data_IF_032060637771
#
_entry.id   IF_032060637771
#
_cell.length_a   1.000
_cell.length_b   1.000
_cell.length_c   1.000
_cell.angle_alpha   90.00
_cell.angle_beta   90.00
_cell.angle_gamma   90.00
#
_symmetry.space_group_name_H-M   'P 1'
#
loop_
_entity.id
_entity.type
_entity.pdbx_description
1 polymer ?
#
# COMPACT_ATOMS: atom_id res chain seq x y z
N UNK A 1 -9.59 10.94 9.32
CA UNK A 1 -9.16 10.80 10.64
C UNK A 1 -7.61 10.89 9.69
N UNK A 2 -6.62 11.50 10.54
CA UNK A 2 -5.08 12.11 9.67
C UNK A 2 -4.45 10.32 8.96
N UNK A 3 -4.16 10.31 8.19
CA UNK A 3 -3.52 9.59 7.70
C UNK A 3 -2.21 9.00 8.35
N UNK A 4 -1.90 8.34 8.94
CA UNK A 4 -0.39 8.07 10.17
C UNK A 4 0.63 7.69 9.06
N UNK A 5 1.74 7.58 9.36
CA UNK A 5 3.06 7.44 8.79
C UNK A 5 2.97 7.78 7.07
N UNK A 6 2.93 9.06 7.10
CA UNK A 6 3.00 10.04 6.12
C UNK A 6 3.70 11.11 6.02
N UNK A 7 4.46 11.56 6.08
CA UNK A 7 5.39 12.95 5.71
C UNK A 7 5.78 13.11 4.37
N UNK A 8 5.31 14.43 3.91
CA UNK A 8 6.05 15.14 2.95
C UNK A 8 7.76 15.58 3.77
N UNK A 9 8.61 15.49 2.27
CA UNK A 9 9.88 16.35 2.79
C UNK A 9 10.55 17.22 1.74
N UNK A 10 10.34 18.24 1.45
CA UNK A 10 10.83 18.89 0.42
C UNK A 10 12.34 18.21 -0.55
N UNK A 11 13.05 17.73 0.60
CA UNK A 11 14.51 17.89 -0.12
C UNK A 11 15.01 16.11 0.30
N UNK A 12 14.22 15.50 0.01
CA UNK A 12 14.80 13.86 0.14
C UNK A 12 15.45 13.72 -1.10
N UNK A 13 16.52 13.08 -0.13
CA UNK A 13 17.88 12.17 -1.23
C UNK A 13 17.18 11.19 -2.01
N UNK A 14 17.72 11.35 -3.35
CA UNK A 14 17.54 10.61 -4.31
C UNK A 14 19.09 9.95 -5.30
N UNK A 15 19.16 9.18 -5.40
CA UNK A 15 20.34 8.32 -5.82
C UNK A 15 21.17 8.18 -4.51
N UNK A 16 22.79 7.96 -5.11
CA UNK A 16 23.85 7.78 -3.59
C UNK A 16 25.43 8.34 -3.83
N UNK A 17 26.32 8.86 -2.71
CA UNK A 17 27.32 9.08 -3.00
C UNK A 17 26.94 10.68 -3.66
N UNK A 18 28.19 10.92 -4.83
CA UNK A 18 28.28 12.24 -5.48
C UNK A 18 26.95 12.60 -6.08
N UNK A 19 26.36 11.47 -6.69
CA UNK A 19 25.16 11.99 -7.54
C UNK A 19 23.95 12.37 -7.07
N UNK A 20 23.49 12.15 -5.25
CA UNK A 20 22.50 12.03 -4.77
C UNK A 20 22.24 14.04 -5.18
N UNK A 21 20.73 13.91 -5.37
CA UNK A 21 19.65 14.53 -5.74
C UNK A 21 19.22 14.98 -4.59
N UNK A 22 18.52 15.99 -4.57
CA UNK A 22 17.07 16.32 -3.23
C UNK A 22 16.19 16.93 -4.26
N UNK A 23 14.69 15.98 -3.74
CA UNK A 23 13.63 16.36 -4.53
C UNK A 23 12.65 16.08 -3.92
N UNK A 24 11.69 17.04 -3.89
CA UNK A 24 10.20 17.01 -2.83
C UNK A 24 9.50 15.25 -3.07
N UNK A 25 9.22 14.99 -1.96
CA UNK A 25 8.71 13.56 -1.78
C UNK A 25 7.73 13.02 -1.14
N UNK A 26 6.35 12.33 -0.86
CA UNK A 26 6.03 11.76 0.27
C UNK A 26 6.95 10.40 1.22
N UNK A 27 7.29 10.55 1.64
CA UNK A 27 7.48 9.02 2.42
C UNK A 27 6.58 8.53 3.11
N UNK A 28 6.65 7.29 3.24
CA UNK A 28 5.48 6.35 3.46
C UNK A 28 6.29 4.99 4.12
N UNK A 29 5.96 5.00 5.80
CA UNK A 29 6.09 4.25 6.95
C UNK A 29 5.80 3.00 6.25
N UNK A 30 6.58 2.04 6.31
CA UNK A 30 5.66 0.65 6.14
C UNK A 30 6.37 -0.54 7.35
N UNK A 31 5.37 -0.81 7.99
CA UNK A 31 5.37 -2.23 9.22
C UNK A 31 5.47 -3.72 9.15
N UNK A 32 6.37 -3.92 9.94
CA UNK A 32 5.61 -5.10 10.64
C UNK A 32 5.44 -5.37 11.83
N UNK A 33 4.12 -5.41 12.03
CA UNK A 33 3.83 -5.40 13.44
C UNK A 33 3.34 -3.76 13.63
N UNK A 34 4.46 -3.53 15.13
CA UNK A 34 4.56 -2.28 15.40
C UNK A 34 5.88 -1.88 14.65
N UNK A 35 6.50 -2.50 14.53
CA UNK A 35 7.71 -1.94 13.84
C UNK A 35 7.61 -1.63 12.76
N UNK A 36 8.41 -0.33 12.22
CA UNK A 36 8.67 0.55 11.32
C UNK A 36 9.97 -0.29 10.41
N UNK A 37 10.11 -0.70 9.64
CA UNK A 37 11.36 -1.33 8.51
C UNK A 37 11.83 -0.77 7.61
N UNK A 38 10.88 -0.26 6.38
CA UNK A 38 10.98 0.20 5.10
C UNK A 38 10.15 1.76 5.05
N UNK A 39 10.48 2.15 3.95
CA UNK A 39 9.98 3.92 3.95
C UNK A 39 10.00 3.62 2.09
N UNK A 40 8.76 4.02 2.09
CA UNK A 40 8.76 4.05 0.35
C UNK A 40 8.20 5.34 0.35
N UNK A 41 9.82 5.91 -0.53
CA UNK A 41 9.41 7.43 -0.86
C UNK A 41 9.29 7.63 -2.33
N UNK A 42 8.00 8.56 -2.27
CA UNK A 42 7.33 9.03 -3.75
C UNK A 42 7.75 9.90 -4.04
N UNK A 43 8.80 10.08 -5.02
CA UNK A 43 8.86 11.53 -5.66
C UNK A 43 7.94 12.42 -6.17
N UNK A 44 7.97 13.75 -6.03
CA UNK A 44 7.51 14.66 -6.72
C UNK A 44 7.72 15.41 -7.87
N UNK A 45 6.87 15.58 -8.82
CA UNK A 45 7.25 17.08 -9.51
C UNK A 45 6.54 18.66 -8.82
N UNK A 46 7.53 18.74 -8.54
CA UNK A 46 7.07 20.09 -7.96
C UNK A 46 5.98 20.98 -8.33
N UNK A 47 5.85 20.99 -9.73
CA UNK A 47 4.71 21.88 -10.40
C UNK A 47 3.79 20.86 -10.75
N UNK A 48 3.85 19.97 -11.17
CA UNK A 48 2.74 19.08 -11.34
C UNK A 48 2.12 18.07 -10.17
N UNK A 49 2.84 17.90 -9.07
CA UNK A 49 2.82 17.14 -8.21
C UNK A 49 2.42 15.50 -8.10
N UNK A 50 2.88 15.19 -9.91
CA UNK A 50 2.75 13.92 -10.15
C UNK A 50 4.32 13.18 -9.57
N UNK A 51 3.99 12.08 -9.47
CA UNK A 51 4.82 10.68 -9.27
C UNK A 51 6.07 10.42 -10.48
N UNK A 52 7.25 11.21 -10.05
CA UNK A 52 8.19 10.80 -10.80
C UNK A 52 9.17 9.42 -10.44
N UNK A 53 8.74 9.24 -9.44
CA UNK A 53 9.42 7.95 -9.22
C UNK A 53 9.09 7.11 -7.80
N UNK A 54 9.11 6.28 -7.60
CA UNK A 54 8.86 5.29 -6.33
C UNK A 54 9.78 4.30 -5.99
N UNK A 55 10.59 4.75 -4.45
CA UNK A 55 11.88 4.38 -4.11
C UNK A 55 11.53 3.63 -2.95
N UNK A 56 12.30 2.42 -2.53
CA UNK A 56 12.28 2.04 -1.56
C UNK A 56 13.51 1.79 -0.44
N UNK A 57 13.63 2.19 1.04
CA UNK A 57 14.80 2.04 1.70
C UNK A 57 14.52 1.10 2.47
N UNK A 58 15.18 0.11 3.53
CA UNK A 58 14.79 -1.15 4.32
C UNK A 58 14.57 -2.19 4.01
N UNK A 59 13.89 -3.44 4.69
CA UNK A 59 13.21 -4.54 4.73
C UNK A 59 11.99 -4.33 4.05
N UNK A 60 11.80 -4.47 2.52
CA UNK A 60 10.19 -4.18 2.08
C UNK A 60 9.38 -5.47 2.19
N UNK A 61 9.88 -6.64 2.25
CA UNK A 61 9.60 -8.07 1.75
C UNK A 61 8.58 -8.43 3.43
N UNK A 62 7.52 -8.68 3.46
CA UNK A 62 6.17 -8.80 4.70
C UNK A 62 5.96 -7.70 4.68
N UNK A 63 6.21 -5.62 4.85
CA UNK A 63 5.86 -5.25 5.05
C UNK A 63 4.75 -4.09 4.57
N UNK A 64 3.94 -3.75 4.73
CA UNK A 64 2.59 -2.87 4.25
C UNK A 64 2.90 -1.69 5.26
N UNK A 65 2.34 -0.73 4.69
CA UNK A 65 1.64 0.59 5.11
C UNK A 65 0.38 -0.16 5.65
N UNK A 66 -0.01 0.31 7.48
CA UNK A 66 -1.38 0.13 7.83
C UNK A 66 -2.22 0.21 8.63
N UNK A 67 -1.97 1.79 8.25
CA UNK A 67 -2.85 3.07 8.23
C UNK A 67 -3.64 3.08 9.79
N UNK A 68 -3.06 2.47 10.60
CA UNK A 68 -3.27 1.69 12.45
C UNK A 68 -2.74 0.86 12.58
N UNK A 69 -3.70 0.46 13.49
CA UNK A 69 -3.58 -1.28 14.29
C UNK A 69 -4.24 -1.60 13.50
N UNK A 70 -4.20 -3.11 13.24
CA UNK A 70 -4.93 -4.72 12.87
C UNK A 70 -6.48 -4.30 13.25
N UNK A 71 -7.40 -4.39 12.97
CA UNK A 71 -8.77 -4.77 12.90
C UNK A 71 -9.12 -6.20 12.38
N UNK A 72 -10.14 -7.43 12.79
CA UNK A 72 -10.55 -8.62 12.47
C UNK A 72 -10.57 -8.65 11.15
N UNK A 73 -10.88 -7.46 10.46
CA UNK A 73 -11.27 -7.64 9.06
C UNK A 73 -10.26 -6.43 8.33
N UNK A 74 -9.55 -6.83 7.84
CA UNK A 74 -8.60 -6.06 6.72
C UNK A 74 -8.94 -5.63 5.14
N UNK A 75 -8.50 -4.59 4.59
CA UNK A 75 -8.38 -4.68 2.69
C UNK A 75 -6.72 -4.96 2.89
N UNK A 76 -6.58 -5.48 1.41
CA UNK A 76 -4.86 -5.33 1.06
C UNK A 76 -4.85 -4.75 0.08
N UNK A 77 -4.36 -3.80 -0.43
CA UNK A 77 -4.20 -3.15 -1.84
C UNK A 77 -2.59 -2.95 -2.18
N UNK A 78 -2.47 -2.61 -3.01
CA UNK A 78 -0.52 -2.82 -3.76
C UNK A 78 -0.64 -1.10 -3.33
N UNK A 79 -0.98 0.19 -3.63
CA UNK A 79 -1.00 1.48 -3.41
C UNK A 79 -1.72 1.98 -2.04
N UNK A 80 -0.89 3.18 -1.67
CA UNK A 80 -1.58 3.57 0.02
C UNK A 80 -2.68 4.87 0.14
N UNK A 81 -2.33 4.99 -1.68
CA UNK A 81 -3.96 5.74 -1.82
C UNK A 81 -5.12 4.96 -1.95
N UNK A 82 -4.98 4.02 -2.75
CA UNK A 82 -6.32 3.26 -2.76
C UNK A 82 -6.59 2.15 -0.95
N UNK A 83 -5.72 1.85 -0.25
CA UNK A 83 -6.01 1.82 1.08
C UNK A 83 -6.83 2.97 1.80
N UNK A 84 -6.22 4.10 1.64
CA UNK A 84 -6.75 5.49 2.20
C UNK A 84 -8.27 5.53 1.43
N UNK A 85 -8.28 5.58 0.14
CA UNK A 85 -9.54 5.78 -0.61
C UNK A 85 -10.52 4.73 0.32
N UNK A 86 -10.36 3.24 0.18
CA UNK A 86 -10.97 2.50 0.80
C UNK A 86 -11.55 2.37 2.15
N UNK A 87 -10.97 2.73 2.99
CA UNK A 87 -11.19 3.12 4.20
C UNK A 87 -11.75 3.97 4.33
N UNK A 88 -11.79 5.56 3.73
CA UNK A 88 -12.58 6.42 3.86
C UNK A 88 -14.10 6.13 3.10
N UNK A 89 -14.14 5.19 1.86
CA UNK A 89 -15.70 4.84 1.89
C UNK A 89 -16.54 3.91 2.54
N UNK A 90 -15.62 3.00 3.07
CA UNK A 90 -16.17 1.79 3.98
C UNK A 90 -15.94 1.87 4.97
N UNK A 91 -15.27 2.24 5.72
CA UNK A 91 -14.60 2.34 7.17
C UNK A 91 -13.92 1.43 7.62
N UNK A 92 -13.53 0.23 6.71
CA UNK A 92 -12.77 -1.43 6.75
C UNK A 92 -10.97 -0.67 6.75
N UNK A 93 -10.42 -0.93 7.64
CA UNK A 93 -8.73 -0.99 7.69
C UNK A 93 -8.21 -1.30 6.41
N UNK A 94 -7.85 -0.85 5.56
CA UNK A 94 -6.69 -1.11 4.62
C UNK A 94 -5.53 -0.90 4.91
N UNK A 95 -4.41 -1.80 4.09
CA UNK A 95 -3.30 -2.06 4.17
C UNK A 95 -2.44 -1.91 2.21
N UNK A 96 -1.73 -1.12 2.63
CA UNK A 96 -0.63 -1.35 1.26
C UNK A 96 0.75 -1.51 1.13
N UNK A 97 0.97 -2.82 0.34
CA UNK A 97 2.07 -3.56 0.44
C UNK A 97 2.76 -2.99 -0.29
N UNK A 98 3.12 -1.83 -1.11
CA UNK A 98 3.31 -1.15 -1.83
C UNK A 98 4.60 -1.61 -3.30
N UNK A 99 3.12 -2.38 -4.15
CA UNK A 99 2.97 -2.67 -5.45
C UNK A 99 2.80 -4.21 -5.48
N UNK A 100 2.25 -4.65 -6.54
CA UNK A 100 1.96 -5.78 -7.25
C UNK A 100 2.78 -7.07 -6.56
N UNK A 101 4.01 -6.98 -7.05
CA UNK A 101 5.23 -8.05 -7.04
C UNK A 101 5.17 -8.94 -5.47
N UNK A 102 4.72 -7.99 -3.98
CA UNK A 102 4.80 -8.10 -2.52
C UNK A 102 3.08 -7.96 -2.31
N UNK A 103 2.13 -8.09 -3.35
CA UNK A 103 0.94 -8.33 -2.61
C UNK A 103 0.78 -9.38 -1.74
N UNK A 104 1.33 -10.53 -1.80
CA UNK A 104 1.11 -12.15 -1.26
C UNK A 104 2.29 -12.19 -0.30
N UNK A 105 2.90 -11.07 0.03
CA UNK A 105 3.88 -11.34 0.85
C UNK A 105 3.84 -10.71 2.17
N UNK A 106 2.87 -10.24 2.29
CA UNK A 106 2.10 -9.16 3.43
C UNK A 106 2.33 -10.23 4.82
N UNK A 107 3.00 -9.55 6.09
CA UNK A 107 2.61 -10.49 7.15
C UNK A 107 1.60 -10.34 7.96
N UNK A 108 0.55 -10.90 8.03
CA UNK A 108 -0.81 -10.90 8.72
C UNK A 108 -1.04 -11.15 9.93
N UNK A 109 -0.93 -10.46 10.75
CA UNK A 109 -1.29 -11.20 12.08
C UNK A 109 -2.48 -12.59 12.19
N UNK A 110 -1.88 -13.16 13.46
CA UNK A 110 -3.31 -14.04 13.51
C UNK A 110 -4.32 -13.88 13.82
N UNK A 111 -4.31 -12.34 14.44
CA UNK A 111 -5.70 -11.69 15.20
C UNK A 111 -6.59 -11.06 13.93
N UNK A 112 -5.97 -11.04 12.41
CA UNK A 112 -6.69 -11.05 11.16
C UNK A 112 -7.48 -12.58 11.06
N UNK A 113 -9.03 -12.34 11.12
CA UNK A 113 -9.80 -13.02 10.68
C UNK A 113 -10.44 -12.87 9.26
N UNK A 114 -10.44 -12.04 8.82
CA UNK A 114 -10.64 -11.72 7.02
C UNK A 114 -10.15 -10.74 6.66
N UNK A 115 -9.65 -11.34 5.28
CA UNK A 115 -8.84 -10.32 4.44
C UNK A 115 -9.43 -10.19 3.18
N UNK A 116 -9.61 -8.88 2.66
CA UNK A 116 -10.31 -8.30 1.39
C UNK A 116 -9.30 -7.91 0.43
N UNK A 117 -9.01 -8.68 -0.52
CA UNK A 117 -7.89 -8.50 -1.88
C UNK A 117 -8.79 -7.11 -2.55
N UNK A 118 -7.87 -6.20 -2.62
CA UNK A 118 -8.00 -4.82 -3.27
C UNK A 118 -7.40 -4.66 -4.13
N UNK A 119 -7.23 -5.53 -5.48
CA UNK A 119 -6.12 -5.31 -6.31
C UNK A 119 -6.61 -4.65 -7.33
N UNK A 120 -5.63 -3.67 -8.02
CA UNK A 120 -6.25 -3.46 -9.19
C UNK A 120 -6.65 -3.83 -10.66
N UNK A 121 -7.45 -3.41 -11.28
CA UNK A 121 -8.34 -4.05 -12.13
C UNK A 121 -7.79 -4.36 -13.28
N UNK A 122 -6.73 -4.86 -13.34
CA UNK A 122 -5.92 -5.19 -14.47
C UNK A 122 -4.98 -6.40 -14.88
N UNK A 123 -4.38 -6.73 -15.47
CA UNK A 123 -3.97 -7.83 -15.54
C UNK A 123 -2.86 -8.48 -14.91
N UNK A 124 -2.04 -7.12 -14.00
CA UNK A 124 -0.98 -7.53 -12.91
C UNK A 124 -2.04 -7.41 -11.58
N UNK A 125 -2.43 -6.85 -11.37
CA UNK A 125 -3.43 -6.64 -9.93
C UNK A 125 -4.55 -8.46 -10.18
N UNK A 126 -5.14 -8.54 -11.36
CA UNK A 126 -5.44 -10.14 -11.24
C UNK A 126 -4.48 -11.46 -10.81
N UNK A 127 -3.24 -11.09 -11.15
CA UNK A 127 -1.99 -12.16 -11.00
C UNK A 127 -1.68 -12.16 -9.43
N UNK A 128 -1.61 -10.94 -9.46
CA UNK A 128 -1.38 -10.82 -7.57
C UNK A 128 -1.97 -10.99 -6.64
N UNK A 129 -3.48 -10.56 -7.48
CA UNK A 129 -4.66 -11.79 -6.01
C UNK A 129 -5.04 -12.73 -6.59
N UNK A 130 -4.64 -13.42 -7.70
CA UNK A 130 -4.61 -15.01 -7.22
C UNK A 130 -3.58 -15.38 -6.95
N UNK A 131 -2.78 -15.15 -6.88
CA UNK A 131 -1.30 -15.39 -6.34
C UNK A 131 -1.25 -15.08 -4.80
N UNK A 132 -2.04 -13.98 -4.05
CA UNK A 132 -2.33 -13.84 -2.95
C UNK A 132 -3.11 -14.61 -2.53
N UNK A 133 -4.49 -14.97 -2.97
CA UNK A 133 -5.26 -16.04 -2.32
C UNK A 133 -4.69 -17.37 -2.03
N UNK A 134 -3.87 -17.60 -3.10
CA UNK A 134 -3.26 -19.02 -2.76
C UNK A 134 -1.83 -18.89 -1.64
N UNK A 135 -1.16 -18.00 -1.29
CA UNK A 135 -0.09 -18.28 -0.64
C UNK A 135 -0.33 -17.36 1.17
N UNK A 136 -1.68 -17.31 0.94
CA UNK A 136 -2.39 -15.99 2.03
C UNK A 136 -3.31 -17.05 3.14
N UNK A 137 -3.78 -18.11 2.05
CA UNK A 137 -4.67 -18.83 2.47
C UNK A 137 -4.15 -19.80 3.95
N UNK A 138 -5.03 -19.45 5.41
CA UNK A 138 -4.76 -20.57 5.96
C UNK A 138 -6.22 -21.00 7.03
N UNK A 139 -6.30 -22.15 7.58
CA UNK A 139 -7.19 -22.27 8.39
C UNK A 139 -8.30 -21.61 8.76
N UNK A 140 -7.52 -20.60 9.68
CA UNK A 140 -8.53 -19.50 10.38
C UNK A 140 -8.74 -17.99 9.83
N UNK A 141 -8.32 -17.51 8.34
CA UNK A 141 -8.18 -16.59 7.82
C UNK A 141 -9.32 -16.80 6.42
N UNK A 142 -10.48 -15.68 6.57
CA UNK A 142 -11.35 -15.72 5.37
C UNK A 142 -10.73 -14.88 4.18
N UNK A 143 -10.75 -15.20 3.01
CA UNK A 143 -10.19 -14.33 2.14
C UNK A 143 -11.08 -14.03 0.54
N UNK A 144 -11.71 -12.77 0.74
CA UNK A 144 -12.19 -12.35 -0.25
C UNK A 144 -11.61 -11.49 -1.00
N UNK A 145 -12.15 -10.83 -2.21
CA UNK A 145 -11.56 -9.72 -3.36
C UNK A 145 -13.30 -9.38 -3.72
N UNK A 146 -12.74 -7.54 -3.28
CA UNK A 146 -13.46 -6.38 -3.99
C UNK A 146 -13.00 -6.07 -5.28
N UNK A 147 -13.34 -5.84 -5.96
CA UNK A 147 -12.75 -5.30 -7.21
C UNK A 147 -13.66 -3.92 -7.51
N UNK A 148 -12.86 -3.08 -7.82
CA UNK A 148 -13.29 -1.54 -7.88
C UNK A 148 -14.40 -1.52 -8.84
N UNK A 149 -15.59 -0.71 -8.47
CA UNK A 149 -17.04 -0.59 -8.95
C UNK A 149 -16.82 0.20 -10.64
N UNK A 150 -17.06 -0.26 -11.77
CA UNK A 150 -17.25 0.43 -13.23
C UNK A 150 -16.39 0.05 -13.67
N UNK A 151 -16.02 1.41 -14.44
CA UNK A 151 -14.47 1.47 -15.34
C UNK A 151 -13.49 2.02 -14.40
N UNK A 152 -13.35 1.70 -13.40
CA UNK A 152 -12.15 2.28 -12.31
C UNK A 152 -11.56 1.36 -12.28
N UNK A 153 -9.92 1.39 -12.49
CA UNK A 153 -8.48 0.36 -12.01
C UNK A 153 -8.44 0.36 -10.90
N UNK A 154 -8.88 1.24 -9.70
CA UNK A 154 -8.29 1.24 -8.24
C UNK A 154 -9.65 1.99 -7.95
N UNK A 155 -9.12 1.75 -6.29
CA UNK A 155 -10.39 2.69 -5.03
C UNK A 155 -10.16 3.95 -5.26
N UNK A 156 -8.39 4.27 -5.33
CA UNK A 156 -8.39 5.90 -5.17
C UNK A 156 -8.89 6.62 -6.39
N UNK A 157 -9.41 5.32 -7.37
CA UNK A 157 -9.88 6.40 -8.77
C UNK A 157 -11.48 6.95 -8.28
N UNK A 158 -12.29 6.58 -7.64
CA UNK A 158 -13.30 6.95 -6.87
C UNK A 158 -13.44 8.55 -6.33
N UNK A 159 -11.96 8.88 -5.83
CA UNK A 159 -12.09 9.90 -4.77
C UNK A 159 -11.38 11.06 -5.95
N UNK A 160 -11.02 10.75 -6.93
CA UNK A 160 -10.52 11.44 -8.10
C UNK A 160 -11.54 12.29 -9.07
N UNK A 161 -12.54 13.51 -8.81
CA UNK A 161 -13.17 14.39 -9.07
C UNK A 161 -12.74 14.65 -10.36
#
# INVERSE_FOLDING_TARGET
MPLEDLRYHPRCPKGQGRDVQFKPALLVAMRKGSAIVAIQRIFLDPTTADYTAKLVLGQAIGAAWTNGAPAKTIGICEGFETAAAYTALTGIKAWATMGAKRFHQVDIPVSVERVILLADKDPEGRRAEAKARDVLCRRDLAIETEWPPGRMNDWAQLLKR
#
